data_IF_674924864009
#
_entry.id   IF_674924864009
#
_cell.length_a   1.000
_cell.length_b   1.000
_cell.length_c   1.000
_cell.angle_alpha   90.00
_cell.angle_beta   90.00
_cell.angle_gamma   90.00
#
_symmetry.space_group_name_H-M   'P 1'
#
loop_
_entity.id
_entity.type
_entity.pdbx_description
1 polymer ?
#
# COMPACT_ATOMS: atom_id res chain seq x y z
N UNK A 1 15.11 -105.01 -48.95
CA UNK A 1 15.62 -103.57 -48.89
C UNK A 1 15.14 -102.55 -49.31
N UNK A 2 14.37 -102.57 -50.33
CA UNK A 2 13.98 -101.38 -51.18
C UNK A 2 12.74 -100.38 -50.18
N UNK A 3 11.94 -101.29 -50.41
CA UNK A 3 10.85 -101.18 -49.39
C UNK A 3 10.67 -100.08 -48.18
N UNK A 4 11.06 -100.88 -47.29
CA UNK A 4 11.59 -99.65 -45.77
C UNK A 4 12.19 -98.71 -46.39
N UNK A 5 12.85 -97.82 -47.33
CA UNK A 5 13.06 -96.94 -47.57
C UNK A 5 12.37 -95.99 -48.17
N UNK A 6 10.97 -96.37 -49.22
CA UNK A 6 10.39 -95.65 -49.19
C UNK A 6 9.14 -94.67 -48.44
N UNK A 7 8.65 -95.91 -47.38
CA UNK A 7 7.65 -95.48 -46.18
C UNK A 7 8.70 -94.28 -45.53
N UNK A 8 9.78 -94.62 -45.20
CA UNK A 8 10.58 -93.12 -44.45
C UNK A 8 10.39 -91.64 -45.27
N UNK A 9 10.30 -92.08 -46.65
CA UNK A 9 10.49 -90.94 -47.00
C UNK A 9 9.04 -90.19 -47.24
N UNK A 10 8.31 -90.88 -47.23
CA UNK A 10 6.40 -91.04 -47.51
C UNK A 10 6.40 -90.20 -45.73
N UNK A 11 6.64 -90.89 -44.83
CA UNK A 11 6.24 -89.73 -43.83
C UNK A 11 7.33 -89.16 -43.25
N UNK A 12 8.20 -89.05 -43.78
CA UNK A 12 9.48 -87.33 -43.71
C UNK A 12 8.21 -86.49 -44.46
N UNK A 13 7.64 -86.77 -45.59
CA UNK A 13 6.75 -85.93 -46.71
C UNK A 13 5.60 -84.99 -46.06
N UNK A 14 5.14 -86.07 -45.67
CA UNK A 14 3.69 -86.45 -44.74
C UNK A 14 3.97 -85.45 -43.57
N UNK A 15 5.12 -85.83 -42.50
CA UNK A 15 5.14 -85.06 -41.38
C UNK A 15 5.80 -83.31 -41.60
N UNK A 16 6.25 -83.09 -42.62
CA UNK A 16 6.52 -81.70 -43.37
C UNK A 16 5.48 -80.95 -43.89
N UNK A 17 4.42 -81.83 -44.65
CA UNK A 17 3.39 -81.15 -44.66
C UNK A 17 2.55 -81.03 -43.56
N UNK A 18 2.38 -81.37 -42.58
CA UNK A 18 1.56 -80.87 -41.46
C UNK A 18 2.66 -80.08 -40.52
N UNK A 19 3.45 -80.01 -40.27
CA UNK A 19 4.68 -79.35 -39.60
C UNK A 19 3.87 -77.92 -40.84
N UNK A 20 3.89 -77.65 -41.52
CA UNK A 20 4.13 -76.40 -42.89
C UNK A 20 2.50 -75.87 -42.29
N UNK A 21 1.73 -76.59 -42.41
CA UNK A 21 0.31 -76.60 -42.15
C UNK A 21 0.01 -75.91 -40.81
N UNK A 22 0.75 -76.84 -39.66
CA UNK A 22 0.67 -76.15 -38.12
C UNK A 22 1.30 -74.67 -38.19
N UNK A 23 2.94 -74.76 -38.92
CA UNK A 23 3.08 -73.17 -38.75
C UNK A 23 2.75 -71.90 -39.09
N UNK A 24 1.51 -72.19 -40.67
CA UNK A 24 0.99 -71.21 -40.93
C UNK A 24 -0.51 -71.18 -40.53
N UNK A 25 -0.82 -72.27 -39.69
CA UNK A 25 -2.25 -72.26 -38.75
C UNK A 25 -1.29 -71.48 -37.57
N UNK A 26 -0.37 -71.44 -36.76
CA UNK A 26 0.38 -70.39 -35.89
C UNK A 26 0.25 -69.21 -36.37
N UNK A 27 1.15 -68.52 -37.55
CA UNK A 27 1.12 -67.54 -38.24
C UNK A 27 0.04 -66.95 -37.93
N UNK A 28 -1.33 -67.44 -38.80
CA UNK A 28 -2.29 -66.87 -39.27
C UNK A 28 -3.40 -66.63 -38.01
N UNK A 29 -2.72 -67.10 -37.20
CA UNK A 29 -4.20 -66.86 -35.66
C UNK A 29 -3.30 -66.13 -34.43
N UNK A 30 -1.77 -66.47 -34.38
CA UNK A 30 -0.98 -65.25 -33.23
C UNK A 30 -0.57 -64.20 -33.88
N UNK A 31 -0.84 -63.55 -35.15
CA UNK A 31 -0.47 -62.37 -35.92
C UNK A 31 -1.44 -61.39 -35.61
N UNK A 32 -2.70 -61.96 -35.23
CA UNK A 32 -3.73 -60.71 -35.35
C UNK A 32 -3.62 -60.42 -33.33
N UNK A 33 -3.27 -61.40 -32.73
CA UNK A 33 -3.20 -61.62 -31.02
C UNK A 33 -2.17 -60.51 -30.67
N UNK A 34 -1.29 -60.67 -31.05
CA UNK A 34 0.23 -60.23 -31.18
C UNK A 34 0.21 -58.41 -31.41
N UNK A 35 -0.57 -58.13 -31.95
CA UNK A 35 -0.58 -56.36 -32.97
C UNK A 35 -1.97 -56.02 -31.95
N UNK A 36 -3.00 -56.55 -31.37
CA UNK A 36 -3.73 -56.22 -30.32
C UNK A 36 -2.69 -55.91 -28.99
N UNK A 37 -1.77 -57.01 -28.43
CA UNK A 37 -0.93 -56.99 -27.46
C UNK A 37 0.03 -55.71 -27.24
N UNK A 38 0.75 -55.57 -28.30
CA UNK A 38 1.33 -53.91 -28.57
C UNK A 38 0.66 -52.72 -28.38
N UNK A 39 -0.39 -52.65 -29.12
CA UNK A 39 -1.24 -51.70 -29.05
C UNK A 39 -1.94 -51.39 -27.77
N UNK A 40 -2.77 -52.53 -26.76
CA UNK A 40 -2.69 -52.67 -25.31
C UNK A 40 -2.01 -52.46 -24.53
N UNK A 41 -0.49 -52.59 -24.59
CA UNK A 41 1.10 -52.06 -24.16
C UNK A 41 1.22 -50.73 -24.40
N UNK A 42 1.18 -49.80 -25.45
CA UNK A 42 1.25 -48.59 -26.12
C UNK A 42 0.23 -47.96 -25.35
N UNK A 43 -0.79 -48.38 -25.26
CA UNK A 43 -1.60 -47.45 -24.34
C UNK A 43 -1.63 -47.51 -23.21
N UNK A 44 -1.42 -48.63 -22.52
CA UNK A 44 -0.82 -48.81 -20.97
C UNK A 44 0.27 -47.86 -20.31
N UNK A 45 1.50 -47.86 -21.50
CA UNK A 45 2.62 -46.93 -21.07
C UNK A 45 2.03 -45.73 -21.19
N UNK A 46 1.23 -45.10 -22.42
CA UNK A 46 0.72 -43.72 -22.30
C UNK A 46 -0.13 -43.24 -21.41
N UNK A 47 -0.93 -44.09 -20.95
CA UNK A 47 -1.21 -43.96 -19.61
C UNK A 47 -1.01 -43.82 -18.53
N UNK A 48 0.31 -44.63 -18.22
CA UNK A 48 1.26 -44.64 -16.74
C UNK A 48 1.86 -43.56 -17.19
N UNK A 49 2.52 -43.04 -18.51
CA UNK A 49 2.92 -42.10 -18.54
C UNK A 49 2.13 -39.94 -17.98
N UNK A 50 1.34 -40.47 -18.46
CA UNK A 50 0.03 -39.18 -18.07
C UNK A 50 0.01 -39.31 -17.09
N UNK A 51 -0.63 -40.46 -16.42
CA UNK A 51 -0.36 -40.83 -13.96
C UNK A 51 0.99 -39.76 -13.59
N UNK A 52 2.20 -40.50 -14.74
CA UNK A 52 3.08 -39.33 -14.02
C UNK A 52 3.01 -38.35 -14.14
N UNK A 53 3.09 -37.54 -15.31
CA UNK A 53 2.84 -36.50 -15.88
C UNK A 53 1.78 -35.58 -14.46
N UNK A 54 0.89 -35.94 -14.81
CA UNK A 54 -0.28 -35.67 -13.27
C UNK A 54 0.38 -35.42 -12.25
N UNK A 55 0.97 -36.84 -11.76
CA UNK A 55 1.70 -36.70 -10.58
C UNK A 55 2.32 -35.78 -10.40
N UNK A 56 3.53 -35.53 -11.20
CA UNK A 56 4.18 -34.62 -10.82
C UNK A 56 4.06 -33.03 -11.37
N UNK A 57 3.10 -32.67 -11.97
CA UNK A 57 2.06 -31.63 -12.37
C UNK A 57 1.59 -31.33 -10.58
N UNK A 58 1.01 -32.52 -10.08
CA UNK A 58 0.01 -32.47 -8.85
C UNK A 58 1.32 -32.05 -7.75
N UNK A 59 2.15 -32.92 -7.54
CA UNK A 59 3.49 -32.37 -6.54
C UNK A 59 4.20 -31.09 -6.85
N UNK A 60 4.09 -30.39 -8.22
CA UNK A 60 4.86 -29.43 -8.20
C UNK A 60 3.84 -28.05 -7.77
N UNK A 61 2.23 -28.25 -7.88
CA UNK A 61 1.21 -27.61 -7.78
C UNK A 61 1.62 -27.53 -5.39
N UNK A 62 1.23 -28.63 -5.48
CA UNK A 62 1.27 -28.54 -3.71
C UNK A 62 3.17 -28.12 -2.97
N UNK A 63 4.19 -28.04 -4.01
CA UNK A 63 5.19 -27.56 -3.74
C UNK A 63 5.09 -25.85 -3.62
N UNK A 64 4.22 -25.37 -4.54
CA UNK A 64 3.75 -23.92 -5.13
C UNK A 64 3.46 -23.71 -3.69
N UNK A 65 1.91 -24.71 -3.02
CA UNK A 65 1.30 -23.89 -2.26
C UNK A 65 1.67 -24.22 -0.80
N UNK A 66 3.04 -25.24 -0.86
CA UNK A 66 4.03 -25.51 0.28
C UNK A 66 5.21 -23.94 0.25
N UNK A 67 5.33 -23.62 -0.68
CA UNK A 67 6.33 -22.12 -0.86
C UNK A 67 5.70 -21.04 -0.87
N UNK A 68 3.91 -20.96 -1.04
CA UNK A 68 3.32 -19.76 -1.03
C UNK A 68 3.21 -19.71 1.26
N UNK A 69 3.77 -20.49 2.12
CA UNK A 69 3.58 -19.75 3.42
C UNK A 69 4.74 -19.70 4.16
N UNK A 70 5.84 -19.88 3.35
CA UNK A 70 7.19 -19.06 3.86
C UNK A 70 8.23 -18.16 3.35
N UNK A 71 7.57 -16.90 2.78
CA UNK A 71 8.47 -15.88 2.63
C UNK A 71 7.93 -14.98 3.96
N UNK A 72 9.02 -14.65 5.13
CA UNK A 72 9.04 -14.03 5.70
C UNK A 72 8.88 -12.11 5.04
N UNK A 73 7.42 -12.04 5.40
CA UNK A 73 7.61 -10.36 5.40
C UNK A 73 6.38 -10.63 6.37
N UNK A 74 6.65 -9.94 7.52
CA UNK A 74 6.42 -9.45 9.14
C UNK A 74 5.16 -8.65 8.45
N UNK A 75 3.92 -9.01 8.46
CA UNK A 75 2.79 -8.60 8.43
C UNK A 75 2.01 -8.75 9.38
N UNK A 76 2.73 -8.63 10.99
CA UNK A 76 1.75 -8.83 12.04
C UNK A 76 2.01 -7.18 12.44
N UNK A 77 2.40 -6.48 11.95
CA UNK A 77 1.61 -4.64 12.16
C UNK A 77 0.66 -4.40 11.23
N UNK A 78 -0.31 -5.28 10.35
CA UNK A 78 -1.56 -5.03 9.72
C UNK A 78 -2.36 -5.36 9.68
N UNK A 79 -2.72 -5.85 11.15
CA UNK A 79 -4.14 -6.62 11.98
C UNK A 79 -4.32 -5.60 13.11
N UNK A 80 -4.47 -4.87 13.56
CA UNK A 80 -5.44 -3.71 14.55
C UNK A 80 -6.12 -2.98 13.99
N UNK A 81 -7.12 -2.61 13.23
CA UNK A 81 -7.76 -1.17 12.80
C UNK A 81 -8.95 -1.84 13.07
N UNK A 82 -9.75 -2.70 13.58
CA UNK A 82 -10.43 -2.67 14.37
C UNK A 82 -10.86 -1.37 15.24
N UNK A 83 -11.89 -0.28 14.45
CA UNK A 83 -11.80 0.97 14.54
C UNK A 83 -12.30 0.49 16.18
N UNK A 84 -11.64 1.35 17.37
CA UNK A 84 -12.79 1.70 18.71
C UNK A 84 -13.34 3.16 18.04
N UNK A 85 -14.54 3.05 17.88
CA UNK A 85 -15.18 4.04 17.84
C UNK A 85 -14.55 5.63 18.76
N UNK A 86 -14.21 6.58 17.81
CA UNK A 86 -13.84 7.92 18.97
C UNK A 86 -15.65 8.19 18.82
N UNK A 87 -15.91 7.78 19.98
CA UNK A 87 -17.37 8.94 20.97
C UNK A 87 -16.55 10.17 21.15
N UNK A 88 -16.56 10.65 20.58
CA UNK A 88 -15.81 12.48 20.47
C UNK A 88 -16.75 12.78 21.37
N UNK A 89 -16.50 12.71 23.26
CA UNK A 89 -16.69 13.35 23.88
C UNK A 89 -16.91 15.01 23.98
N UNK A 90 -17.64 15.60 23.59
CA UNK A 90 -17.87 17.09 23.55
C UNK A 90 -17.79 18.15 24.79
N UNK A 91 -16.57 17.29 25.58
CA UNK A 91 -16.83 18.32 27.20
C UNK A 91 -15.59 17.73 28.11
N UNK A 92 -14.60 18.36 27.13
CA UNK A 92 -13.30 18.66 27.79
C UNK A 92 -11.89 19.55 27.37
N UNK A 93 -12.51 20.66 26.66
CA UNK A 93 -11.63 21.65 26.37
C UNK A 93 -11.82 22.17 26.96
N UNK A 94 -11.93 22.29 28.01
CA UNK A 94 -12.13 23.20 29.44
C UNK A 94 -10.74 24.61 28.92
N UNK A 95 -11.16 25.56 29.35
CA UNK A 95 -10.50 26.98 29.29
C UNK A 95 -8.98 26.76 29.65
N UNK A 96 -8.04 26.28 28.60
CA UNK A 96 -6.93 26.85 28.66
C UNK A 96 -6.68 28.15 28.61
N UNK A 97 -7.51 29.14 29.12
CA UNK A 97 -7.08 30.48 29.42
C UNK A 97 -5.54 31.00 29.91
N UNK A 98 -5.13 31.27 28.53
CA UNK A 98 -3.35 31.50 28.87
C UNK A 98 -3.95 32.96 29.59
N UNK A 99 -3.96 32.69 30.92
CA UNK A 99 -3.36 33.47 31.74
C UNK A 99 -2.07 33.41 32.25
N UNK A 100 -1.79 34.67 31.29
CA UNK A 100 0.18 35.20 31.42
C UNK A 100 -0.12 35.89 32.87
N UNK A 101 0.59 34.84 33.74
CA UNK A 101 0.88 35.38 34.75
C UNK A 101 1.77 36.52 35.20
N UNK A 102 1.17 37.80 34.63
CA UNK A 102 1.56 39.09 34.79
C UNK A 102 1.50 39.59 36.80
N UNK A 103 2.13 38.74 37.22
CA UNK A 103 2.21 38.68 38.63
C UNK A 103 3.19 38.87 39.15
N UNK A 104 4.55 39.21 38.58
CA UNK A 104 6.09 39.86 39.09
C UNK A 104 6.14 40.84 38.54
N UNK A 105 5.94 41.86 38.08
CA UNK A 105 6.19 43.52 38.45
C UNK A 105 5.65 43.64 39.59
N UNK A 106 6.60 43.13 40.74
CA UNK A 106 6.68 44.34 41.93
C UNK A 106 6.41 45.76 41.25
N UNK A 107 5.12 46.16 41.56
CA UNK A 107 5.11 47.53 41.55
C UNK A 107 5.87 47.83 42.70
N UNK A 108 6.89 47.82 42.79
CA UNK A 108 7.73 48.66 43.80
C UNK A 108 7.63 50.25 43.25
N UNK A 109 6.51 50.97 44.46
CA UNK A 109 6.69 52.19 44.44
C UNK A 109 7.59 52.81 44.61
N UNK A 110 8.25 53.38 43.59
CA UNK A 110 9.40 54.19 43.37
C UNK A 110 9.12 54.89 44.61
N UNK A 111 9.79 54.75 45.58
CA UNK A 111 9.80 55.72 46.89
C UNK A 111 8.68 57.59 46.65
N UNK A 112 7.98 57.51 47.37
CA UNK A 112 7.71 58.74 47.63
C UNK A 112 9.30 59.54 48.20
N UNK A 113 9.46 60.12 47.19
CA UNK A 113 10.58 61.21 47.30
C UNK A 113 10.19 62.46 46.91
N UNK A 114 10.11 62.86 48.96
CA UNK A 114 10.26 64.03 49.09
C UNK A 114 9.41 65.63 48.18
N UNK A 115 7.87 65.40 48.87
CA UNK A 115 7.52 66.63 48.07
C UNK A 115 8.50 68.17 48.97
N UNK A 116 9.55 68.76 47.93
CA UNK A 116 10.47 69.68 47.75
C UNK A 116 9.67 70.89 47.09
N UNK A 117 8.55 71.51 47.55
CA UNK A 117 7.91 72.74 47.70
C UNK A 117 8.12 73.23 46.38
N UNK A 118 7.13 73.03 45.76
CA UNK A 118 7.42 74.18 44.24
C UNK A 118 7.67 75.47 44.72
N UNK A 119 8.57 75.88 44.05
CA UNK A 119 9.51 76.93 44.34
C UNK A 119 8.97 77.90 43.04
N UNK A 120 7.87 78.40 43.67
CA UNK A 120 7.42 79.78 42.67
C UNK A 120 8.02 80.40 42.40
N UNK A 121 9.48 80.89 41.76
CA UNK A 121 10.08 81.56 41.21
C UNK A 121 10.93 82.37 42.34
N UNK A 122 10.85 82.17 43.43
CA UNK A 122 11.42 83.04 44.49
C UNK A 122 12.90 81.83 45.05
N UNK A 123 14.09 82.39 44.87
CA UNK A 123 15.05 81.94 45.20
C UNK A 123 14.82 81.26 47.00
N UNK A 124 14.93 80.17 47.19
CA UNK A 124 14.85 79.71 48.25
C UNK A 124 16.56 80.09 48.77
N UNK A 125 16.22 81.11 49.91
CA UNK A 125 17.50 81.39 51.01
C UNK A 125 17.25 79.98 51.82
N UNK A 126 18.38 79.41 51.72
CA UNK A 126 18.30 78.08 52.64
C UNK A 126 18.74 78.38 53.67
N UNK A 127 19.33 79.27 53.78
CA UNK A 127 19.73 80.11 55.18
C UNK A 127 19.49 81.57 55.39
N UNK A 128 18.52 81.59 56.78
CA UNK A 128 18.54 82.92 56.43
C UNK A 128 19.10 83.99 57.25
N UNK A 129 20.17 84.89 56.68
CA UNK A 129 21.77 85.80 57.01
C UNK A 129 21.40 86.24 58.13
N UNK A 130 20.20 86.98 57.90
CA UNK A 130 19.93 87.67 59.32
C UNK A 130 20.03 87.17 60.49
N UNK A 131 18.99 86.47 60.59
CA UNK A 131 18.54 85.16 62.17
C UNK A 131 19.84 84.36 62.83
N UNK A 132 20.96 84.25 61.19
CA UNK A 132 21.71 83.74 61.83
C UNK A 132 23.20 84.22 62.27
N UNK A 133 23.14 85.49 61.53
CA UNK A 133 24.22 86.42 62.09
C UNK A 133 23.68 87.25 63.94
N UNK A 134 22.23 87.43 64.12
CA UNK A 134 21.74 87.68 65.29
C UNK A 134 21.74 86.83 66.27
N UNK A 135 21.96 85.30 65.88
CA UNK A 135 22.38 84.01 66.94
C UNK A 135 23.99 83.79 67.18
N UNK A 136 24.83 84.40 65.89
CA UNK A 136 25.88 84.43 66.71
C UNK A 136 26.39 85.46 67.20
N UNK A 137 25.53 86.72 67.15
CA UNK A 137 26.05 88.04 68.06
C UNK A 137 25.44 87.45 69.52
N UNK A 138 24.16 86.90 69.74
CA UNK A 138 23.62 86.57 71.27
C UNK A 138 24.85 85.74 71.71
N UNK A 139 25.34 85.06 71.12
CA UNK A 139 26.58 83.90 71.48
C UNK A 139 27.96 84.59 72.06
N UNK A 140 27.96 86.33 71.73
CA UNK A 140 28.98 86.99 72.36
C UNK A 140 30.16 87.06 71.08
N UNK A 141 29.99 87.19 69.68
CA UNK A 141 30.83 86.88 68.43
C UNK A 141 30.36 88.50 68.03
N UNK A 142 31.57 89.47 67.52
CA UNK A 142 31.47 90.77 67.47
C UNK A 142 30.77 90.54 65.98
N UNK A 143 30.22 91.08 65.32
CA UNK A 143 28.82 91.53 64.78
C UNK A 143 29.72 91.30 63.05
N UNK A 144 31.42 92.08 63.01
CA UNK A 144 31.67 91.43 61.78
C UNK A 144 32.41 89.84 61.54
N UNK A 145 32.93 89.69 62.50
CA UNK A 145 32.63 88.34 62.82
C UNK A 145 31.85 87.02 62.50
N UNK A 146 30.46 87.60 62.96
CA UNK A 146 29.23 86.92 62.57
C UNK A 146 28.63 86.76 61.16
N UNK A 147 28.75 88.05 61.07
CA UNK A 147 28.71 88.31 59.25
C UNK A 147 29.70 87.37 58.20
N UNK A 148 31.01 87.09 58.68
CA UNK A 148 32.25 87.04 57.94
C UNK A 148 31.89 84.91 57.81
N UNK A 149 31.81 84.43 58.93
CA UNK A 149 31.52 82.94 59.16
C UNK A 149 29.98 82.86 58.78
N UNK A 150 29.08 83.70 58.60
CA UNK A 150 27.88 83.13 57.92
C UNK A 150 28.09 83.56 56.37
N UNK A 151 29.10 83.90 56.41
CA UNK A 151 29.24 84.66 54.26
C UNK A 151 29.82 83.24 54.26
N UNK A 152 31.10 83.18 54.58
CA UNK A 152 31.60 81.59 54.55
C UNK A 152 30.77 80.42 54.31
N UNK A 153 29.91 80.15 54.85
CA UNK A 153 29.04 78.93 55.27
C UNK A 153 27.94 79.22 54.17
N UNK A 154 26.94 80.29 53.68
CA UNK A 154 26.48 80.76 52.70
C UNK A 154 26.76 80.39 51.59
N UNK A 155 28.24 80.43 51.08
CA UNK A 155 29.12 80.40 49.85
C UNK A 155 29.59 78.92 50.06
N UNK A 156 29.77 78.20 50.85
CA UNK A 156 29.83 76.76 50.89
C UNK A 156 28.47 76.02 50.53
N UNK A 157 27.53 76.48 51.13
CA UNK A 157 26.12 75.91 50.63
C UNK A 157 25.59 76.16 49.54
N UNK A 158 26.01 77.05 48.75
CA UNK A 158 25.65 77.24 47.35
C UNK A 158 26.58 76.51 46.45
N UNK A 159 27.72 76.50 46.80
CA UNK A 159 28.47 75.78 45.65
C UNK A 159 28.46 74.63 45.87
N UNK A 160 27.59 73.87 47.07
CA UNK A 160 27.22 72.17 47.68
C UNK A 160 25.77 72.11 46.70
N UNK A 161 25.13 72.71 46.84
CA UNK A 161 23.43 73.03 45.91
C UNK A 161 23.78 73.06 44.63
N UNK A 162 24.78 73.52 43.90
CA UNK A 162 24.78 73.90 42.56
C UNK A 162 25.52 72.76 41.73
N UNK A 163 26.19 71.97 42.78
CA UNK A 163 26.02 70.36 42.44
C UNK A 163 25.52 69.45 42.35
N UNK A 164 24.37 69.26 43.79
CA UNK A 164 23.48 68.64 43.91
C UNK A 164 22.33 68.61 42.78
N UNK A 165 22.45 70.12 42.51
CA UNK A 165 21.23 70.68 41.21
C UNK A 165 21.73 69.92 40.24
N UNK A 166 23.11 69.58 39.63
CA UNK A 166 23.23 68.78 37.94
C UNK A 166 23.47 67.47 38.54
N UNK A 167 23.07 66.89 39.55
CA UNK A 167 23.15 65.61 40.16
C UNK A 167 21.93 64.75 40.01
N UNK A 168 20.69 66.14 40.41
CA UNK A 168 19.44 65.80 40.63
C UNK A 168 18.35 66.00 39.01
N UNK A 169 17.19 65.18 38.62
CA UNK A 169 16.85 65.57 37.62
C UNK A 169 15.72 66.31 38.34
N UNK A 170 15.17 67.11 37.75
CA UNK A 170 13.65 67.86 38.03
C UNK A 170 12.52 67.16 38.18
N UNK A 171 11.68 67.01 39.01
CA UNK A 171 10.27 66.37 38.96
C UNK A 171 9.41 66.27 37.46
N UNK A 172 9.31 67.68 37.09
CA UNK A 172 8.53 68.09 36.01
C UNK A 172 9.29 67.12 34.62
N UNK A 173 10.62 67.18 34.24
CA UNK A 173 11.23 66.53 33.62
C UNK A 173 11.44 65.15 33.35
N UNK A 174 11.40 64.31 34.50
CA UNK A 174 11.44 62.43 35.10
C UNK A 174 9.86 62.80 34.92
N UNK A 175 8.90 63.08 34.79
CA UNK A 175 7.67 63.64 34.56
C UNK A 175 7.30 62.92 33.10
N UNK A 176 7.97 63.84 32.69
CA UNK A 176 8.23 63.74 31.14
C UNK A 176 8.86 62.60 30.11
N UNK A 177 9.76 62.16 30.92
CA UNK A 177 10.37 61.14 30.23
C UNK A 177 9.59 60.10 30.90
N UNK A 178 9.07 59.79 31.89
CA UNK A 178 7.98 58.73 31.92
C UNK A 178 6.86 58.63 30.82
N UNK A 179 6.22 59.63 30.77
CA UNK A 179 5.18 59.65 29.94
C UNK A 179 5.41 59.32 28.29
N UNK A 180 6.38 59.67 28.33
CA UNK A 180 6.95 59.51 27.10
C UNK A 180 7.57 58.10 26.80
N UNK A 181 8.14 57.80 28.06
CA UNK A 181 8.61 56.11 27.95
C UNK A 181 7.04 54.72 28.08
N UNK A 182 5.93 55.36 28.34
CA UNK A 182 4.85 54.66 28.69
C UNK A 182 3.74 55.33 27.21
N UNK A 183 3.95 55.54 26.62
CA UNK A 183 3.51 55.65 25.24
C UNK A 183 4.18 55.34 24.29
N UNK A 184 5.72 55.45 24.34
CA UNK A 184 6.13 53.94 23.54
C UNK A 184 6.12 52.97 23.76
N UNK A 185 6.10 52.12 25.21
CA UNK A 185 5.73 51.22 25.55
C UNK A 185 4.28 50.74 25.00
N UNK A 186 3.60 51.13 25.57
CA UNK A 186 1.85 51.30 24.55
C UNK A 186 1.61 51.40 23.56
N UNK A 187 2.58 52.10 22.21
CA UNK A 187 2.73 51.85 20.96
C UNK A 187 3.15 50.87 20.63
N UNK A 188 4.65 50.38 20.98
CA UNK A 188 5.20 49.25 21.10
C UNK A 188 4.12 47.65 21.22
N UNK A 189 3.37 48.25 22.66
CA UNK A 189 2.35 47.00 22.38
C UNK A 189 1.20 46.54 21.98
N UNK A 190 0.96 47.52 21.23
CA UNK A 190 -0.38 47.78 20.16
C UNK A 190 0.28 47.17 18.83
N UNK A 191 1.98 47.41 18.23
CA UNK A 191 2.29 47.15 16.97
C UNK A 191 2.37 45.14 16.98
N UNK A 192 2.78 44.89 18.27
CA UNK A 192 2.99 43.75 18.92
C UNK A 192 2.02 43.19 18.50
N UNK A 193 0.61 43.46 19.64
CA UNK A 193 -0.52 42.43 19.46
C UNK A 193 -1.43 42.46 17.68
N UNK A 194 -0.86 43.91 17.03
CA UNK A 194 -1.81 44.11 15.56
C UNK A 194 -1.13 42.97 14.88
N UNK A 195 0.40 42.95 15.41
CA UNK A 195 0.91 41.89 14.20
C UNK A 195 0.86 40.32 14.92
N UNK A 196 0.55 40.15 15.79
CA UNK A 196 0.48 38.78 16.00
C UNK A 196 -1.19 38.11 15.80
N UNK A 197 -2.38 39.37 15.75
CA UNK A 197 -3.34 38.72 15.73
C UNK A 197 -3.39 38.85 13.58
N UNK A 198 -2.51 39.78 13.23
CA UNK A 198 -2.40 39.25 11.61
C UNK A 198 -1.88 38.28 11.48
N UNK A 199 -0.71 37.72 11.78
CA UNK A 199 -0.07 36.52 11.85
C UNK A 199 -0.65 35.17 12.05
N UNK A 200 -1.68 34.90 12.99
CA UNK A 200 -2.50 34.18 13.73
C UNK A 200 -3.13 34.13 12.67
N UNK A 201 -4.34 35.20 12.38
CA UNK A 201 -5.22 35.23 10.60
C UNK A 201 -5.03 34.91 9.59
N UNK A 202 -3.54 35.03 9.36
CA UNK A 202 -2.97 34.43 8.39
C UNK A 202 -2.71 32.84 8.21
N UNK A 203 -1.94 32.35 9.61
CA UNK A 203 -1.86 31.15 9.47
C UNK A 203 -3.16 30.14 9.75
N UNK A 204 -4.28 30.65 10.13
CA UNK A 204 -5.32 30.06 10.29
C UNK A 204 -5.61 30.11 9.18
N UNK A 205 -6.02 30.81 8.30
CA UNK A 205 -6.46 30.74 6.96
C UNK A 205 -5.96 29.87 6.23
N UNK A 206 -4.75 30.14 5.88
CA UNK A 206 -3.64 29.09 5.54
C UNK A 206 -3.93 27.92 6.12
N UNK A 207 -3.71 27.15 7.21
CA UNK A 207 -4.60 25.98 7.78
C UNK A 207 -6.01 25.75 7.25
N UNK A 208 -6.88 26.56 6.74
CA UNK A 208 -7.79 25.97 6.50
C UNK A 208 -8.00 25.54 5.16
N UNK A 209 -7.14 26.65 4.75
CA UNK A 209 -6.93 26.15 2.76
C UNK A 209 -6.58 25.04 2.91
N UNK A 210 -5.68 24.50 3.23
CA UNK A 210 -4.78 23.31 2.86
C UNK A 210 -5.86 22.38 3.85
N UNK A 211 -6.20 22.35 4.11
CA UNK A 211 -7.48 21.55 5.14
C UNK A 211 -7.97 21.40 4.01
N UNK A 212 -9.22 22.18 3.29
CA UNK A 212 -9.61 21.64 2.43
C UNK A 212 -9.03 21.03 1.17
N UNK A 213 -8.25 21.69 0.73
CA UNK A 213 -7.36 21.42 -0.25
C UNK A 213 -6.86 19.69 -0.23
N UNK A 214 -6.65 18.99 1.49
CA UNK A 214 -6.52 17.84 1.59
C UNK A 214 -8.03 17.55 1.26
N UNK A 215 -9.08 17.74 2.12
CA UNK A 215 -10.09 17.11 1.65
C UNK A 215 -10.44 17.07 0.11
N UNK A 216 -10.25 17.77 -0.74
CA UNK A 216 -10.92 17.95 -1.98
C UNK A 216 -9.67 16.59 -2.58
N UNK A 217 -8.87 16.52 -2.76
CA UNK A 217 -7.40 15.54 -2.76
C UNK A 217 -8.09 14.12 -2.30
N UNK A 218 -8.81 13.87 -1.10
CA UNK A 218 -9.27 12.58 -0.81
C UNK A 218 -10.15 12.23 -1.61
N UNK A 219 -11.17 13.19 -1.49
CA UNK A 219 -12.27 12.60 -2.69
C UNK A 219 -12.23 12.68 -3.80
N UNK A 220 -11.08 13.17 -4.68
CA UNK A 220 -10.73 13.14 -5.66
C UNK A 220 -10.07 11.57 -5.87
N UNK A 221 -9.20 11.21 -5.27
CA UNK A 221 -8.92 10.14 -5.18
C UNK A 221 -9.74 8.74 -4.89
N UNK A 222 -10.72 9.02 -4.22
CA UNK A 222 -11.88 7.78 -3.93
C UNK A 222 -12.93 7.95 -5.06
N UNK A 223 -12.67 8.82 -5.74
CA UNK A 223 -13.97 8.71 -6.95
C UNK A 223 -12.75 8.01 -7.95
N UNK A 224 -11.59 8.57 -8.31
CA UNK A 224 -10.67 7.46 -9.06
C UNK A 224 -10.76 6.44 -8.95
N UNK A 225 -10.24 6.20 -7.49
CA UNK A 225 -10.34 4.28 -6.84
C UNK A 225 -11.83 3.84 -7.68
N UNK A 226 -12.80 4.43 -7.06
CA UNK A 226 -14.21 4.06 -7.42
C UNK A 226 -14.26 3.35 -8.99
N UNK A 227 -13.77 4.64 -9.77
CA UNK A 227 -14.03 4.41 -11.59
C UNK A 227 -13.26 3.66 -11.60
N UNK A 228 -11.62 3.18 -11.31
CA UNK A 228 -11.03 2.34 -11.81
C UNK A 228 -11.34 0.79 -11.59
N UNK A 229 -11.52 1.02 -10.35
CA UNK A 229 -12.62 -0.36 -9.91
C UNK A 229 -13.95 -1.00 -10.59
N UNK A 230 -14.74 0.20 -10.74
CA UNK A 230 -16.26 -0.12 -11.38
C UNK A 230 -15.48 -0.65 -13.17
N UNK A 231 -14.28 0.31 -13.90
CA UNK A 231 -14.01 0.17 -15.22
C UNK A 231 -13.27 -1.59 -15.16
N UNK A 232 -12.17 -1.54 -14.33
CA UNK A 232 -11.74 -3.29 -14.05
C UNK A 232 -12.54 -4.60 -14.26
N UNK A 233 -13.94 -3.80 -13.38
CA UNK A 233 -14.90 -5.47 -12.69
C UNK A 233 -15.70 -5.40 -14.04
N UNK A 234 -16.01 -4.57 -15.14
CA UNK A 234 -16.47 -4.27 -16.29
C UNK A 234 -15.95 -5.21 -17.41
N UNK A 235 -14.42 -4.67 -17.63
CA UNK A 235 -13.93 -5.14 -18.10
C UNK A 235 -13.50 -6.77 -17.90
N UNK A 236 -13.16 -7.47 -16.55
CA UNK A 236 -13.65 -8.63 -16.53
C UNK A 236 -14.64 -9.19 -16.65
N UNK A 237 -16.08 -8.47 -16.77
CA UNK A 237 -17.25 -9.55 -17.10
C UNK A 237 -17.08 -9.80 -18.48
N UNK A 238 -17.13 -8.32 -19.48
CA UNK A 238 -17.30 -8.42 -20.58
C UNK A 238 -15.92 -9.55 -21.53
N UNK A 239 -14.82 -9.55 -20.64
CA UNK A 239 -13.95 -10.80 -20.81
C UNK A 239 -14.22 -12.47 -20.52
N UNK A 240 -15.12 -12.35 -19.50
CA UNK A 240 -15.64 -13.56 -19.29
C UNK A 240 -16.42 -13.54 -19.82
N UNK A 241 -17.64 -12.75 -20.56
CA UNK A 241 -18.82 -13.32 -21.38
C UNK A 241 -17.82 -13.36 -22.86
N UNK A 242 -16.95 -12.83 -23.09
CA UNK A 242 -16.44 -13.48 -24.83
C UNK A 242 -15.73 -14.57 -24.56
N UNK A 243 -15.21 -15.12 -23.48
CA UNK A 243 -14.89 -16.44 -23.15
C UNK A 243 -16.00 -17.69 -23.19
N UNK A 244 -16.89 -17.06 -22.41
CA UNK A 244 -18.36 -17.61 -22.67
C UNK A 244 -18.79 -18.22 -23.57
N UNK A 245 -18.84 -17.21 -24.50
CA UNK A 245 -19.14 -17.00 -26.15
C UNK A 245 -18.11 -18.45 -26.65
N UNK A 246 -17.17 -17.83 -26.71
CA UNK A 246 -16.08 -18.47 -27.72
C UNK A 246 -16.11 -19.73 -27.05
N UNK A 247 -16.09 -20.35 -26.04
CA UNK A 247 -16.52 -21.97 -25.63
C UNK A 247 -17.47 -22.67 -25.69
N UNK A 248 -18.57 -21.87 -25.94
CA UNK A 248 -19.85 -22.32 -26.52
C UNK A 248 -19.45 -22.70 -27.64
N UNK A 249 -18.56 -21.30 -28.68
CA UNK A 249 -18.49 -22.29 -30.22
C UNK A 249 -17.61 -23.40 -30.57
N UNK A 250 -16.93 -23.08 -29.70
CA UNK A 250 -15.72 -24.48 -29.38
C UNK A 250 -16.49 -25.86 -29.17
N UNK A 251 -16.93 -25.63 -28.59
CA UNK A 251 -18.23 -27.08 -28.18
C UNK A 251 -19.08 -27.37 -29.10
N UNK A 252 -19.82 -26.64 -29.98
CA UNK A 252 -20.45 -26.77 -30.82
C UNK A 252 -19.96 -27.17 -31.97
N UNK A 253 -19.01 -26.62 -32.47
CA UNK A 253 -17.96 -27.31 -33.65
C UNK A 253 -17.44 -28.65 -33.00
N UNK A 254 -16.78 -28.97 -31.70
CA UNK A 254 -16.52 -30.66 -31.39
C UNK A 254 -17.61 -31.26 -31.62
N UNK A 255 -18.80 -30.82 -30.92
CA UNK A 255 -20.13 -31.89 -31.09
C UNK A 255 -20.20 -31.45 -32.51
N UNK A 256 -20.27 -31.03 -33.72
CA UNK A 256 -20.39 -31.35 -35.21
C UNK A 256 -19.35 -32.05 -35.71
N UNK A 257 -18.29 -32.21 -35.15
CA UNK A 257 -17.35 -32.93 -35.72
C UNK A 257 -17.61 -34.47 -35.12
N UNK A 258 -17.70 -34.53 -33.64
CA UNK A 258 -18.33 -35.57 -33.27
C UNK A 258 -19.29 -36.20 -33.66
N UNK A 259 -20.57 -35.63 -34.35
CA UNK A 259 -21.55 -36.22 -35.17
C UNK A 259 -21.55 -36.56 -36.35
N UNK A 260 -20.14 -35.83 -37.16
CA UNK A 260 -19.37 -35.98 -38.34
C UNK A 260 -18.60 -37.44 -38.12
N UNK A 261 -17.53 -37.36 -37.81
CA UNK A 261 -17.20 -39.26 -36.88
C UNK A 261 -17.31 -40.18 -37.27
N UNK A 262 -18.77 -39.83 -36.22
CA UNK A 262 -19.97 -41.12 -36.16
C UNK A 262 -20.71 -41.59 -37.34
N UNK A 263 -21.03 -40.28 -38.72
CA UNK A 263 -21.55 -40.84 -39.27
C UNK A 263 -21.13 -41.47 -40.40
N UNK A 264 -19.25 -41.18 -40.09
CA UNK A 264 -18.06 -41.92 -40.88
C UNK A 264 -18.27 -43.20 -40.54
N UNK A 265 -17.83 -43.27 -39.21
CA UNK A 265 -17.77 -44.92 -38.44
C UNK A 265 -19.04 -45.52 -38.78
N UNK A 266 -20.05 -45.10 -39.04
CA UNK A 266 -21.51 -45.99 -38.92
C UNK A 266 -21.42 -46.34 -41.03
N UNK A 267 -20.80 -45.13 -41.51
CA UNK A 267 -20.40 -45.51 -43.49
C UNK A 267 -19.53 -46.80 -43.56
N UNK A 268 -18.28 -46.41 -42.80
CA UNK A 268 -17.32 -47.00 -42.93
C UNK A 268 -17.72 -49.04 -42.33
N UNK A 269 -18.69 -48.78 -41.74
CA UNK A 269 -18.75 -50.16 -40.70
C UNK A 269 -19.88 -51.04 -41.57
N UNK A 270 -20.87 -49.98 -42.37
CA UNK A 270 -21.80 -50.76 -43.67
C UNK A 270 -20.83 -51.25 -44.36
N UNK A 271 -19.92 -50.67 -45.12
CA UNK A 271 -18.74 -51.09 -46.37
C UNK A 271 -18.52 -52.46 -45.82
N UNK A 272 -17.86 -52.09 -44.72
CA UNK A 272 -16.91 -53.87 -44.54
C UNK A 272 -18.01 -54.70 -44.10
N UNK A 273 -19.28 -54.22 -43.75
CA UNK A 273 -20.06 -55.49 -43.53
C UNK A 273 -20.77 -56.15 -45.28
N UNK A 274 -20.62 -55.06 -46.03
CA UNK A 274 -20.93 -55.08 -47.63
C UNK A 274 -19.60 -56.14 -48.32
N UNK A 275 -18.63 -55.45 -48.01
CA UNK A 275 -17.55 -56.30 -48.46
C UNK A 275 -16.89 -57.70 -47.58
N UNK A 276 -17.11 -58.08 -46.48
CA UNK A 276 -17.28 -59.20 -46.04
C UNK A 276 -18.46 -59.84 -46.45
N UNK A 277 -19.37 -59.82 -47.05
CA UNK A 277 -20.22 -60.50 -47.66
C UNK A 277 -19.96 -60.80 -48.86
N UNK A 278 -19.10 -59.95 -49.33
CA UNK A 278 -18.76 -60.12 -51.14
C UNK A 278 -17.46 -61.17 -51.09
N UNK A 279 -16.67 -60.98 -49.83
CA UNK A 279 -15.74 -62.20 -49.90
C UNK A 279 -15.86 -63.44 -49.48
N UNK A 280 -17.00 -63.31 -48.52
CA UNK A 280 -17.76 -65.10 -48.43
C UNK A 280 -18.61 -65.34 -49.72
N UNK A 281 -19.03 -64.06 -50.53
CA UNK A 281 -19.40 -64.92 -51.74
C UNK A 281 -18.19 -65.77 -52.81
N UNK A 282 -17.15 -64.68 -53.02
CA UNK A 282 -15.98 -65.70 -53.45
C UNK A 282 -16.11 -66.58 -53.04
N UNK A 283 -15.63 -66.92 -51.73
CA UNK A 283 -15.15 -68.39 -50.81
C UNK A 283 -16.14 -69.07 -51.35
N UNK A 284 -17.44 -68.92 -51.25
CA UNK A 284 -18.57 -70.11 -51.69
C UNK A 284 -18.28 -70.32 -53.45
N UNK A 285 -18.04 -69.69 -53.98
CA UNK A 285 -18.25 -69.52 -55.48
C UNK A 285 -16.41 -70.51 -55.96
N UNK A 286 -15.51 -70.21 -55.51
CA UNK A 286 -14.29 -71.34 -55.01
C UNK A 286 -14.47 -72.44 -54.66
N UNK A 287 -14.71 -72.73 -53.67
CA UNK A 287 -15.53 -74.04 -53.27
C UNK A 287 -16.02 -74.55 -54.33
N UNK A 288 -17.21 -74.66 -55.20
CA UNK A 288 -18.04 -74.76 -55.34
C UNK A 288 -17.16 -75.33 -56.91
N UNK A 289 -16.54 -74.53 -57.31
CA UNK A 289 -15.65 -74.24 -58.72
C UNK A 289 -14.98 -75.63 -58.73
N UNK A 290 -14.05 -75.42 -57.76
CA UNK A 290 -12.78 -76.31 -57.18
C UNK A 290 -13.33 -78.49 -56.90
N UNK A 291 -14.58 -78.11 -55.95
CA UNK A 291 -15.52 -79.34 -56.16
C UNK A 291 -15.97 -80.08 -57.31
N UNK A 292 -16.64 -79.21 -58.48
CA UNK A 292 -16.97 -79.21 -59.84
C UNK A 292 -16.10 -79.81 -60.86
N UNK A 293 -14.71 -79.20 -60.58
CA UNK A 293 -13.61 -79.54 -61.51
C UNK A 293 -13.16 -81.23 -60.97
N UNK A 294 -12.96 -81.40 -59.87
CA UNK A 294 -12.33 -82.67 -58.74
C UNK A 294 -13.57 -83.58 -59.32
N UNK A 295 -15.02 -83.30 -59.15
CA UNK A 295 -15.67 -84.20 -59.67
C UNK A 295 -15.59 -84.58 -61.48
N UNK A 296 -15.31 -83.44 -62.13
CA UNK A 296 -15.31 -83.43 -63.62
C UNK A 296 -13.85 -84.72 -64.00
N UNK A 297 -12.81 -84.45 -63.30
CA UNK A 297 -11.64 -85.71 -63.40
C UNK A 297 -11.45 -86.79 -62.69
N UNK A 298 -12.52 -86.77 -61.75
CA UNK A 298 -12.84 -88.27 -61.58
C UNK A 298 -13.81 -88.80 -61.86
N UNK A 299 -14.53 -88.47 -62.74
CA UNK A 299 -15.29 -89.08 -63.74
C UNK A 299 -14.72 -89.32 -65.19
N UNK A 300 -13.77 -88.73 -65.91
CA UNK A 300 -13.04 -88.79 -66.87
C UNK A 300 -11.74 -90.30 -66.52
N UNK A 301 -11.24 -90.15 -64.86
CA UNK A 301 -10.47 -91.22 -64.48
C UNK A 301 -11.18 -92.82 -64.01
N UNK A 302 -12.25 -92.70 -63.80
CA UNK A 302 -12.64 -93.70 -63.66
C UNK A 302 -13.32 -94.48 -64.47
#
# INVERSE_FOLDING_TARGET
>A
MRRKTRERKRQRISIRTTFDHLLLFSFCMLYPIGKFLVFRSNLLITSFGVFNLMAAAYASYLRLARLGTSSGVNLSTLRSITCPKPTFDRTLFDHHDIRSSSSLFRQSHARFISQLVKTNGKRLHLVDTLALVRSLEAQGLPSQQAEAITGAITEVLNDSLGVVSQLVVCKGEMQKAEMTQESNLSKFKSEINSSLDHHFSLLQHENEKLRNDIERIRTDIRHEIDKVTAGQRLDLNLEKGRIRDELTNQNAETSNLTNKLDREIHTLRAQLEAAKYEVIKYCIGTLVSISAVGLAVLRIVM
#
